data_IF_018251235260
#
_entry.id   IF_018251235260
#
_cell.length_a   1.000
_cell.length_b   1.000
_cell.length_c   1.000
_cell.angle_alpha   90.00
_cell.angle_beta   90.00
_cell.angle_gamma   90.00
#
_symmetry.space_group_name_H-M   'P 1'
#
loop_
_entity.id
_entity.type
_entity.pdbx_description
1 polymer ?
#
# COMPACT_ATOMS: atom_id res chain seq x y z
N UNK A 1 12.99 -44.11 6.21
CA UNK A 1 12.91 -43.39 4.95
C UNK A 1 12.13 -43.02 3.81
N UNK A 2 10.68 -41.83 3.64
CA UNK A 2 10.65 -41.43 2.35
C UNK A 2 9.80 -40.31 2.82
N UNK A 3 9.77 -38.94 2.62
CA UNK A 3 8.43 -37.94 3.21
C UNK A 3 7.37 -38.23 2.46
N UNK A 4 6.66 -38.05 2.34
CA UNK A 4 5.21 -37.67 1.56
C UNK A 4 4.63 -36.73 2.39
N UNK A 5 5.13 -35.74 2.70
CA UNK A 5 5.20 -33.69 3.06
C UNK A 5 4.07 -33.42 1.33
N UNK A 6 3.24 -32.86 2.00
CA UNK A 6 2.24 -32.73 0.26
C UNK A 6 2.61 -31.48 -0.50
N UNK A 7 2.32 -32.02 -1.59
CA UNK A 7 2.02 -30.73 -2.74
C UNK A 7 0.59 -30.23 -2.63
N UNK A 8 0.78 -29.34 -1.67
CA UNK A 8 0.12 -28.29 -1.12
C UNK A 8 0.55 -27.10 -2.03
N UNK A 9 0.70 -26.77 -3.26
CA UNK A 9 1.30 -25.67 -3.90
C UNK A 9 -0.04 -24.92 -3.26
N UNK A 10 0.27 -24.12 -2.42
CA UNK A 10 -0.90 -23.19 -2.02
C UNK A 10 0.03 -21.67 -3.04
N UNK A 11 -0.15 -21.46 -4.37
CA UNK A 11 0.28 -20.44 -5.00
C UNK A 11 -0.31 -19.26 -4.50
N UNK A 12 0.49 -18.59 -3.55
CA UNK A 12 0.54 -17.37 -3.65
C UNK A 12 -0.28 -16.52 -4.24
N UNK A 13 -1.35 -15.76 -3.95
CA UNK A 13 -1.40 -14.66 -4.85
C UNK A 13 -0.93 -13.06 -4.30
N UNK A 14 0.24 -13.37 -4.70
CA UNK A 14 0.88 -11.82 -4.03
C UNK A 14 1.06 -11.61 -5.40
N UNK A 15 0.18 -10.39 -5.87
CA UNK A 15 -0.50 -9.41 -6.36
C UNK A 15 0.77 -8.48 -5.03
N UNK A 16 2.05 -8.55 -4.98
CA UNK A 16 2.22 -7.17 -4.12
C UNK A 16 1.54 -5.85 -4.92
N UNK A 17 1.12 -5.37 -3.82
CA UNK A 17 0.40 -4.03 -4.87
C UNK A 17 1.80 -2.83 -3.73
N UNK A 18 2.98 -2.67 -4.27
CA UNK A 18 4.18 -2.48 -3.73
C UNK A 18 3.82 -0.93 -3.61
N UNK A 19 3.09 -0.26 -4.34
CA UNK A 19 2.84 1.41 -4.21
C UNK A 19 2.13 1.57 -3.45
N UNK A 20 0.87 0.73 -2.68
CA UNK A 20 -0.04 0.53 -1.53
C UNK A 20 1.07 0.45 0.13
N UNK A 21 2.27 -0.67 -0.65
CA UNK A 21 2.96 -1.06 0.78
C UNK A 21 3.53 0.29 1.14
N UNK A 22 4.32 0.46 0.47
CA UNK A 22 5.02 2.27 0.22
C UNK A 22 4.61 3.02 0.89
N UNK A 23 3.77 3.80 0.32
CA UNK A 23 2.70 4.74 1.01
C UNK A 23 1.66 4.29 2.24
N UNK A 24 1.50 3.67 2.60
CA UNK A 24 1.09 3.16 4.12
C UNK A 24 2.10 3.38 4.95
N UNK A 25 3.17 2.86 4.42
CA UNK A 25 4.72 2.96 5.50
C UNK A 25 5.08 4.40 5.64
N UNK A 26 5.19 4.88 4.72
CA UNK A 26 5.34 6.55 4.87
C UNK A 26 4.53 7.29 5.83
N UNK A 27 3.28 7.27 5.16
CA UNK A 27 2.35 7.64 6.04
C UNK A 27 2.88 7.34 7.62
N UNK A 28 2.63 6.10 8.47
CA UNK A 28 2.66 5.92 9.15
C UNK A 28 4.36 6.76 9.95
N UNK A 29 5.00 6.61 9.09
CA UNK A 29 6.37 7.14 9.58
C UNK A 29 5.83 8.91 9.56
N UNK A 30 5.27 9.03 9.15
CA UNK A 30 5.24 10.86 9.04
C UNK A 30 4.36 10.81 10.24
N UNK A 31 2.99 10.08 10.67
CA UNK A 31 2.13 10.20 11.75
C UNK A 31 3.10 10.29 13.51
N UNK A 32 4.11 9.16 13.05
CA UNK A 32 5.00 8.75 14.02
C UNK A 32 5.88 10.34 14.38
N UNK A 33 6.43 11.00 13.15
CA UNK A 33 7.17 12.24 13.55
C UNK A 33 6.42 13.31 13.78
N UNK A 34 5.02 13.20 13.40
CA UNK A 34 4.11 14.74 13.87
C UNK A 34 3.91 14.37 15.37
N UNK A 35 3.43 13.58 15.67
CA UNK A 35 3.39 13.25 17.18
C UNK A 35 4.43 13.42 18.08
N UNK A 36 5.96 13.54 17.22
CA UNK A 36 7.07 13.81 18.29
C UNK A 36 7.56 15.44 17.63
N UNK A 37 6.51 16.06 16.59
CA UNK A 37 7.08 17.15 16.98
C UNK A 37 8.27 17.17 15.66
N UNK A 38 8.89 15.82 15.11
CA UNK A 38 10.31 15.98 14.42
C UNK A 38 10.20 16.83 13.16
N UNK A 39 11.37 16.41 12.03
CA UNK A 39 11.80 17.07 10.97
C UNK A 39 10.78 15.76 10.15
N UNK A 40 9.56 16.48 9.05
CA UNK A 40 9.16 15.84 8.27
C UNK A 40 9.92 15.58 6.83
N UNK A 41 10.74 16.40 6.05
CA UNK A 41 12.00 16.42 5.36
C UNK A 41 12.77 15.52 5.60
N UNK A 42 13.05 15.71 6.68
CA UNK A 42 14.01 14.64 7.17
C UNK A 42 14.06 13.00 7.20
N UNK A 43 12.32 12.57 7.57
CA UNK A 43 11.89 11.54 7.73
C UNK A 43 11.88 11.19 6.15
N UNK A 44 11.17 12.07 5.50
CA UNK A 44 10.48 11.81 3.58
C UNK A 44 12.14 11.23 3.17
N UNK A 45 12.93 12.28 3.53
CA UNK A 45 14.45 11.88 2.83
C UNK A 45 15.16 10.15 3.24
N UNK A 46 14.97 10.28 4.47
CA UNK A 46 15.65 9.12 5.06
C UNK A 46 14.70 7.93 4.33
N UNK A 47 13.19 7.90 4.70
CA UNK A 47 12.37 6.62 4.13
C UNK A 47 12.98 6.17 2.61
N UNK A 48 13.01 7.02 1.58
CA UNK A 48 13.29 6.88 0.49
C UNK A 48 14.62 6.55 -0.53
N UNK A 49 15.72 7.07 0.69
CA UNK A 49 17.04 6.73 0.94
C UNK A 49 17.31 5.03 1.45
N UNK A 50 16.51 4.86 2.55
CA UNK A 50 16.60 3.58 3.33
C UNK A 50 15.48 2.52 3.07
N UNK A 51 14.37 2.95 2.61
CA UNK A 51 13.55 1.58 2.24
C UNK A 51 12.65 1.63 0.77
N UNK A 52 13.59 1.94 0.07
CA UNK A 52 12.86 2.53 -1.11
C UNK A 52 14.56 1.82 -2.08
N UNK A 53 14.58 0.75 -3.21
CA UNK A 53 15.41 0.89 -4.05
C UNK A 53 16.13 2.21 -4.72
N UNK A 54 17.65 1.83 -4.90
CA UNK A 54 18.20 3.22 -5.32
C UNK A 54 17.67 4.05 -6.50
N UNK A 55 17.56 2.85 -7.24
CA UNK A 55 16.79 3.42 -8.57
C UNK A 55 15.46 4.46 -8.34
N UNK A 56 14.46 3.99 -7.23
CA UNK A 56 13.52 5.02 -7.33
C UNK A 56 13.31 6.11 -6.07
N UNK A 57 14.10 6.14 -5.82
CA UNK A 57 14.72 7.38 -4.68
C UNK A 57 14.06 8.72 -4.75
N UNK A 58 13.80 8.68 -6.89
CA UNK A 58 13.55 10.10 -6.98
C UNK A 58 12.31 10.00 -7.25
N UNK A 59 11.50 9.34 -7.51
CA UNK A 59 10.17 8.72 -7.58
C UNK A 59 9.67 8.94 -6.18
N UNK A 60 10.08 7.93 -5.20
CA UNK A 60 9.58 8.40 -3.94
C UNK A 60 9.42 9.65 -3.34
N UNK A 61 10.95 10.61 -3.29
CA UNK A 61 10.52 11.92 -3.10
C UNK A 61 9.63 12.36 -3.67
N UNK A 62 9.45 12.66 -5.00
CA UNK A 62 8.50 13.17 -6.46
C UNK A 62 6.97 13.35 -5.85
N UNK A 63 6.89 11.85 -5.26
CA UNK A 63 5.37 11.00 -5.20
C UNK A 63 5.19 11.77 -3.63
N UNK A 64 5.89 11.68 -3.27
CA UNK A 64 5.90 12.44 -1.23
C UNK A 64 5.39 13.37 -0.60
N UNK A 65 6.60 14.34 -1.76
CA UNK A 65 6.20 15.98 -1.55
C UNK A 65 5.30 16.26 -2.11
N UNK A 66 5.17 16.19 -3.47
CA UNK A 66 3.64 16.34 -3.98
C UNK A 66 2.07 15.81 -3.19
N UNK A 67 2.08 15.11 -2.64
CA UNK A 67 1.38 14.71 -1.71
C UNK A 67 1.41 15.01 -0.35
N UNK A 68 2.22 15.56 0.46
CA UNK A 68 2.83 15.90 1.80
C UNK A 68 1.77 16.66 2.42
N UNK A 69 1.55 17.89 1.95
CA UNK A 69 0.43 18.56 2.63
C UNK A 69 -0.47 18.20 2.62
N UNK A 70 -1.59 17.18 1.77
CA UNK A 70 -2.85 16.29 2.12
C UNK A 70 -2.58 15.61 3.12
N UNK A 71 -1.03 14.55 3.12
CA UNK A 71 -1.22 13.68 4.23
C UNK A 71 -1.08 14.32 5.52
N UNK A 72 -0.21 15.65 5.82
CA UNK A 72 -0.28 16.26 6.94
C UNK A 72 -1.87 16.37 7.46
N UNK A 73 -2.20 17.04 6.40
CA UNK A 73 -3.67 17.18 6.94
C UNK A 73 -4.31 16.22 7.25
N UNK A 74 -4.83 15.33 6.49
CA UNK A 74 -5.17 14.01 7.21
C UNK A 74 -5.03 13.26 8.27
N UNK A 75 -3.45 12.94 8.42
CA UNK A 75 -3.03 12.88 9.80
C UNK A 75 -3.30 13.57 10.79
N UNK A 76 -3.79 14.71 10.86
CA UNK A 76 -4.32 15.75 11.43
C UNK A 76 -5.61 15.51 12.17
N UNK A 77 -6.52 15.00 10.83
CA UNK A 77 -7.74 14.70 11.18
C UNK A 77 -8.20 13.19 11.80
N UNK A 78 -7.05 12.79 12.01
CA UNK A 78 -6.87 11.10 12.54
C UNK A 78 -6.89 10.05 11.33
N UNK A 79 -6.88 10.23 10.19
CA UNK A 79 -7.15 9.75 9.41
C UNK A 79 -6.31 8.26 8.86
N UNK A 80 -6.80 7.38 8.73
CA UNK A 80 -5.93 6.12 8.71
C UNK A 80 -5.34 5.90 7.42
N UNK A 81 -3.84 5.08 7.41
CA UNK A 81 -2.72 5.26 6.03
C UNK A 81 -3.58 4.50 4.95
N UNK A 82 -3.89 3.33 5.60
CA UNK A 82 -4.94 2.54 4.06
C UNK A 82 -5.80 3.98 3.41
N UNK A 83 -6.60 4.92 4.11
CA UNK A 83 -7.54 5.52 3.61
C UNK A 83 -6.75 6.49 3.03
N UNK A 84 -5.93 7.33 3.71
CA UNK A 84 -4.95 8.26 2.64
C UNK A 84 -4.74 7.83 2.00
N UNK A 85 -3.58 6.88 1.66
CA UNK A 85 -3.25 5.92 0.49
C UNK A 85 -4.21 5.84 -0.65
N UNK A 86 -5.57 5.17 -0.24
CA UNK A 86 -6.67 5.18 -0.85
C UNK A 86 -6.77 7.01 -1.86
N UNK A 87 -7.44 7.34 -0.78
CA UNK A 87 -7.57 8.87 -1.66
C UNK A 87 -6.46 9.53 -2.80
N UNK A 88 -4.91 9.48 -2.60
CA UNK A 88 -4.00 9.76 -3.04
C UNK A 88 -3.91 8.40 -3.92
N UNK A 89 -4.57 7.43 -4.52
CA UNK A 89 -4.83 6.58 -5.69
C UNK A 89 -3.69 6.02 -5.60
N UNK A 90 -2.42 5.47 -4.15
CA UNK A 90 -1.55 4.64 -3.97
C UNK A 90 -2.27 3.44 -3.69
N UNK A 91 -2.91 3.42 -3.09
CA UNK A 91 -3.98 1.78 -3.03
C UNK A 91 -4.80 1.93 -3.49
N UNK A 92 -5.39 1.06 -3.62
CA UNK A 92 -6.80 0.30 -4.64
C UNK A 92 -7.86 0.16 -3.27
N UNK A 93 -9.16 1.32 -3.73
CA UNK A 93 -10.33 1.14 -2.81
C UNK A 93 -11.19 -0.45 -2.79
N UNK A 94 -11.42 -0.86 -1.53
CA UNK A 94 -12.01 -2.33 -1.85
C UNK A 94 -13.47 -1.90 -2.63
N UNK A 95 -13.70 -2.67 -3.25
CA UNK A 95 -14.58 -2.69 -4.14
C UNK A 95 -15.53 -3.55 -3.21
N UNK A 96 -16.54 -2.65 -2.27
CA UNK A 96 -17.33 -3.78 -1.56
C UNK A 96 -18.11 -4.82 -2.91
N UNK A 97 -17.88 -5.75 -2.35
CA UNK A 97 -18.41 -7.40 -3.66
C UNK A 97 -20.24 -7.20 -3.31
N UNK A 98 -20.44 -6.52 -4.25
CA UNK A 98 -21.26 -6.60 -4.93
C UNK A 98 -21.50 -6.53 -6.36
N UNK A 99 -21.36 -7.33 -7.32
CA UNK A 99 -20.82 -7.72 -8.74
C UNK A 99 -19.10 -8.09 -8.78
N UNK A 100 -18.60 -8.63 -8.77
CA UNK A 100 -18.44 -9.85 -10.25
C UNK A 100 -18.15 -10.80 -9.99
N UNK A 101 -18.57 -11.51 -9.07
CA UNK A 101 -18.45 -13.32 -8.63
C UNK A 101 -19.29 -14.20 -9.51
N UNK A 102 -20.87 -13.35 -9.78
CA UNK A 102 -21.94 -14.10 -10.72
C UNK A 102 -21.54 -14.16 -12.24
N UNK A 103 -20.72 -13.69 -12.74
CA UNK A 103 -20.40 -13.66 -14.27
C UNK A 103 -19.84 -14.95 -14.65
N UNK A 104 -19.43 -15.48 -13.75
CA UNK A 104 -18.67 -17.09 -14.04
C UNK A 104 -19.19 -18.25 -14.07
N UNK A 105 -20.36 -18.85 -13.13
CA UNK A 105 -20.86 -19.89 -12.85
C UNK A 105 -22.49 -19.81 -14.09
N UNK A 106 -22.53 -18.83 -14.83
CA UNK A 106 -23.75 -19.41 -15.91
C UNK A 106 -23.27 -19.81 -17.50
N UNK A 107 -22.31 -20.26 -17.54
CA UNK A 107 -21.67 -21.00 -19.17
C UNK A 107 -21.49 -22.15 -18.89
N UNK A 108 -21.19 -22.51 -17.29
CA UNK A 108 -21.09 -24.16 -17.64
C UNK A 108 -22.18 -25.25 -17.05
N UNK A 109 -23.02 -24.85 -17.58
CA UNK A 109 -24.25 -25.98 -17.12
C UNK A 109 -25.16 -25.84 -18.45
N UNK A 110 -25.26 -25.73 -19.70
CA UNK A 110 -26.12 -26.00 -20.86
C UNK A 110 -25.37 -26.34 -22.23
N UNK A 111 -24.83 -27.33 -22.01
CA UNK A 111 -25.25 -28.50 -23.78
C UNK A 111 -23.88 -29.39 -23.38
#
# INVERSE_FOLDING_TARGET
MLTLLGCSAKQWSYRSKPLCGLCVNIVNQLDAVLAKGGDIEEAVDKFCKEDVPSFMVDMCEKVIEKNLEFIIEKLKDHEPADKICTDIFLCRAEKTEKSTQKLRFYEVDSS
#
